data_IF_098792786375
#
_entry.id   IF_098792786375
#
_cell.length_a   1.000
_cell.length_b   1.000
_cell.length_c   1.000
_cell.angle_alpha   90.00
_cell.angle_beta   90.00
_cell.angle_gamma   90.00
#
_symmetry.space_group_name_H-M   'P 1'
#
loop_
_entity.id
_entity.type
_entity.pdbx_description
1 polymer ?
#
# COMPACT_ATOMS: atom_id res chain seq x y z
N UNK A 1 -18.86 4.71 -4.55
CA UNK A 1 -17.97 4.71 -4.51
C UNK A 1 -17.09 3.80 -5.45
N UNK A 2 -15.58 4.02 -6.13
CA UNK A 2 -15.40 3.51 -6.93
C UNK A 2 -14.80 2.11 -6.17
N UNK A 3 -14.76 0.89 -6.90
CA UNK A 3 -13.97 -0.41 -6.45
C UNK A 3 -12.58 -0.36 -6.67
N UNK A 4 -11.60 -1.29 -5.81
CA UNK A 4 -10.77 -1.39 -5.63
C UNK A 4 -10.64 -2.38 -6.41
N UNK A 5 -9.29 -2.14 -7.43
CA UNK A 5 -9.22 -2.67 -8.53
C UNK A 5 -7.76 -3.26 -8.16
N UNK A 6 -6.57 -4.43 -8.89
CA UNK A 6 -5.44 -4.48 -8.76
C UNK A 6 -4.77 -3.17 -9.18
N UNK A 7 -3.55 -2.82 -8.79
CA UNK A 7 -3.00 -2.22 -9.41
C UNK A 7 -1.07 -2.35 -9.22
N UNK A 8 -0.35 -1.91 -10.47
CA UNK A 8 1.38 -2.12 -9.95
C UNK A 8 1.73 -2.04 -8.69
N UNK A 9 2.76 -2.58 -8.18
CA UNK A 9 3.53 -2.20 -7.57
C UNK A 9 4.31 -1.28 -6.97
N UNK A 10 4.76 0.04 -7.68
CA UNK A 10 5.12 0.37 -8.14
C UNK A 10 3.75 1.68 -7.50
N UNK A 11 2.72 1.99 -8.31
CA UNK A 11 1.77 2.87 -7.55
C UNK A 11 1.27 2.25 -6.06
N UNK A 12 1.11 1.01 -5.71
CA UNK A 12 0.74 0.99 -4.64
C UNK A 12 1.70 1.10 -3.52
N UNK A 13 2.57 1.17 -3.86
CA UNK A 13 4.52 1.86 -2.90
C UNK A 13 4.08 3.03 -3.09
N UNK A 14 4.34 3.69 -3.88
CA UNK A 14 3.87 5.06 -3.66
C UNK A 14 2.71 5.51 -2.87
N UNK A 15 1.69 5.17 -3.17
CA UNK A 15 0.19 5.57 -1.85
C UNK A 15 0.46 5.96 -1.15
N UNK A 16 1.49 4.29 -0.53
CA UNK A 16 1.41 3.94 1.00
C UNK A 16 2.23 4.90 1.44
N UNK A 17 3.48 4.87 0.62
CA UNK A 17 4.42 6.18 0.67
C UNK A 17 3.32 7.34 1.03
N UNK A 18 3.08 7.49 0.35
CA UNK A 18 2.08 9.65 0.25
C UNK A 18 1.13 9.72 1.51
N UNK A 19 0.91 7.73 2.05
CA UNK A 19 0.04 7.87 3.60
C UNK A 19 0.69 8.37 4.53
N UNK A 20 2.34 8.24 4.05
CA UNK A 20 2.91 8.49 5.56
C UNK A 20 3.75 6.77 5.67
N UNK A 21 3.33 6.20 5.25
CA UNK A 21 4.31 4.78 5.41
C UNK A 21 6.05 5.19 5.17
N UNK A 22 7.07 5.01 6.05
CA UNK A 22 8.03 4.94 5.44
C UNK A 22 8.73 3.59 5.02
N UNK A 23 9.48 3.72 3.82
CA UNK A 23 10.28 2.78 3.08
C UNK A 23 11.32 2.16 4.78
N UNK A 24 10.77 0.97 4.87
CA UNK A 24 12.44 0.43 5.57
C UNK A 24 13.50 -0.63 4.70
N UNK A 25 13.01 -1.76 3.76
CA UNK A 25 13.82 -2.59 3.12
C UNK A 25 13.05 -3.11 1.77
N UNK A 26 13.77 -3.49 1.21
CA UNK A 26 13.45 -4.89 0.19
C UNK A 26 14.32 -6.35 0.71
N UNK A 27 13.28 -7.31 1.10
CA UNK A 27 13.94 -8.41 0.70
C UNK A 27 13.34 -9.62 -0.42
N UNK A 28 14.77 -9.92 -1.12
CA UNK A 28 13.87 -10.54 -2.42
C UNK A 28 13.19 -9.45 -3.13
N UNK A 29 11.65 -10.54 -3.66
CA UNK A 29 10.70 -9.18 -4.60
C UNK A 29 10.00 -8.48 -3.42
N UNK A 30 9.83 -8.49 -2.03
CA UNK A 30 8.87 -7.98 -1.26
C UNK A 30 9.73 -6.68 -1.05
N UNK A 31 8.53 -5.33 -0.95
CA UNK A 31 9.56 -4.18 -0.46
C UNK A 31 8.32 -4.37 1.37
N UNK A 32 9.27 -4.00 2.68
CA UNK A 32 8.97 -3.60 3.74
C UNK A 32 8.28 -2.12 4.09
N UNK A 33 7.55 -2.09 4.21
CA UNK A 33 7.28 -0.50 4.94
C UNK A 33 6.70 -0.15 6.46
N UNK A 34 7.00 0.82 7.26
CA UNK A 34 6.31 1.19 8.50
C UNK A 34 5.69 1.88 8.22
N UNK A 35 4.53 2.29 9.65
CA UNK A 35 3.94 3.12 9.86
C UNK A 35 4.05 3.50 11.23
N UNK A 36 4.36 4.58 11.54
CA UNK A 36 3.88 5.06 13.55
C UNK A 36 2.87 4.41 13.94
N UNK A 37 2.09 4.57 13.13
CA UNK A 37 0.13 3.99 13.54
C UNK A 37 0.31 2.81 13.67
N UNK A 38 0.73 1.59 12.87
CA UNK A 38 0.54 0.39 12.79
C UNK A 38 1.79 -0.71 13.78
N UNK A 39 1.31 -1.62 14.02
CA UNK A 39 1.61 -2.51 15.04
C UNK A 39 2.88 -3.37 14.25
N UNK A 40 2.59 -3.28 13.08
CA UNK A 40 2.96 -4.23 12.08
C UNK A 40 3.60 -3.56 10.78
N UNK A 41 4.80 -3.84 10.08
CA UNK A 41 4.73 -3.42 8.75
C UNK A 41 4.57 -4.08 7.37
N UNK A 42 4.12 -3.05 6.75
CA UNK A 42 3.05 -3.97 5.79
C UNK A 42 4.49 -4.69 4.57
N UNK A 43 3.62 -5.28 3.65
CA UNK A 43 4.56 -6.16 2.40
C UNK A 43 3.90 -6.06 1.07
N UNK A 44 4.55 -5.27 0.08
CA UNK A 44 3.81 -5.23 -0.99
C UNK A 44 4.94 -6.51 -2.12
N UNK A 45 4.77 -6.80 -2.46
CA UNK A 45 5.34 -7.85 -3.50
C UNK A 45 5.63 -7.12 -5.04
N UNK A 46 6.45 -7.41 -5.98
CA UNK A 46 7.36 -6.81 -7.21
C UNK A 46 6.04 -7.66 -7.98
N UNK A 47 4.88 -7.54 -8.16
CA UNK A 47 4.17 -7.59 -9.06
C UNK A 47 3.33 -6.58 -10.34
N UNK A 48 2.90 -7.09 -11.36
CA UNK A 48 2.45 -6.02 -12.34
C UNK A 48 1.13 -5.86 -11.59
N UNK A 49 0.23 -6.70 -11.27
CA UNK A 49 -0.88 -6.35 -10.35
C UNK A 49 -0.69 -6.75 -9.30
N UNK A 50 -1.32 -5.97 -8.18
CA UNK A 50 -1.02 -6.35 -6.98
C UNK A 50 -2.79 -6.62 -6.63
N UNK A 51 -2.59 -7.88 -6.30
CA UNK A 51 -4.24 -8.37 -5.46
C UNK A 51 -4.68 -7.54 -4.91
N UNK A 52 -6.30 -7.31 -4.91
CA UNK A 52 -7.08 -6.55 -4.15
C UNK A 52 -6.80 -6.90 -2.35
N UNK A 53 -7.11 -7.84 -2.14
CA UNK A 53 -6.95 -8.41 -0.97
C UNK A 53 -5.51 -7.99 0.06
N UNK A 54 -4.81 -8.23 -1.11
CA UNK A 54 -3.15 -7.19 -0.12
C UNK A 54 -3.23 -6.17 -0.27
N UNK A 55 -4.21 -5.05 -1.48
CA UNK A 55 -4.27 -3.85 -1.02
C UNK A 55 -5.11 -3.73 0.12
N UNK A 56 -6.27 -4.59 0.41
CA UNK A 56 -7.33 -4.06 1.64
C UNK A 56 -6.01 -4.36 2.62
N UNK A 57 -5.54 -5.47 3.16
CA UNK A 57 -4.80 -5.82 4.10
C UNK A 57 -3.64 -4.88 4.80
N UNK A 58 -2.94 -4.26 3.61
CA UNK A 58 -2.02 -3.63 3.69
C UNK A 58 -2.91 -2.05 4.17
N UNK A 59 -3.90 -1.86 3.77
CA UNK A 59 -5.01 -0.73 4.26
C UNK A 59 -4.81 -0.41 5.34
N UNK A 60 -5.48 -1.64 5.81
CA UNK A 60 -6.62 -2.18 7.83
C UNK A 60 -5.09 -2.24 8.30
N UNK A 61 -3.71 -2.46 7.68
CA UNK A 61 -3.05 -2.32 8.59
C UNK A 61 -2.72 -1.22 8.99
N UNK A 62 -2.62 0.09 8.55
CA UNK A 62 -1.85 1.29 8.64
C UNK A 62 -3.26 2.06 9.40
N UNK A 63 -4.58 1.69 9.18
CA UNK A 63 -5.73 2.30 8.89
C UNK A 63 -5.97 3.23 8.31
N UNK A 64 -5.85 2.91 6.98
CA UNK A 64 -6.60 3.90 5.55
C UNK A 64 -7.35 3.57 5.34
N UNK A 65 -8.63 4.72 5.25
CA UNK A 65 -9.80 4.48 4.61
C UNK A 65 -9.62 4.48 3.20
N UNK A 66 -10.92 4.02 2.60
CA UNK A 66 -10.92 3.72 1.67
C UNK A 66 -11.01 5.41 0.32
N UNK A 67 -11.33 6.30 1.19
CA UNK A 67 -11.39 7.68 0.73
C UNK A 67 -9.82 8.17 0.58
N UNK A 68 -9.29 7.95 1.39
CA UNK A 68 -7.74 8.29 1.91
C UNK A 68 -6.99 7.71 0.43
N UNK A 69 -7.53 6.41 0.40
CA UNK A 69 -6.77 5.30 -0.34
C UNK A 69 -7.12 5.93 -1.89
N UNK A 70 -8.11 5.71 -2.40
CA UNK A 70 -8.58 6.77 -3.84
C UNK A 70 -8.10 8.21 -3.94
N UNK A 71 -7.76 8.95 -2.84
CA UNK A 71 -7.67 10.51 -3.14
C UNK A 71 -6.08 10.38 -3.11
N UNK A 72 -5.12 9.63 -2.55
CA UNK A 72 -4.01 8.90 -2.44
C UNK A 72 -3.77 8.53 -4.31
N UNK A 73 -3.96 7.50 -4.70
CA UNK A 73 -4.32 7.03 -6.13
C UNK A 73 -4.51 8.70 -6.84
N UNK A 74 -5.18 8.89 -6.97
CA UNK A 74 -5.18 10.61 -7.70
C UNK A 74 -3.89 10.53 -8.49
N UNK A 75 -3.12 10.79 -7.05
CA UNK A 75 -1.88 11.80 -7.10
C UNK A 75 -0.71 10.84 -7.48
N UNK A 76 -1.04 9.52 -7.97
CA UNK A 76 0.41 8.84 -8.19
C UNK A 76 0.18 9.00 -9.77
#
# INVERSE_FOLDING_TARGET
MPRITPVDYKTLLKVFQLYGCQYKRKEGSHHVLIYPGAKRAIVIPEYDEIDVEIIKNNMRTVGMSRDQYFELLKKV
#
